data_IF_764598886104
#
_entry.id   IF_764598886104
#
_cell.length_a   1.000
_cell.length_b   1.000
_cell.length_c   1.000
_cell.angle_alpha   90.00
_cell.angle_beta   90.00
_cell.angle_gamma   90.00
#
_symmetry.space_group_name_H-M   'P 1'
#
loop_
_entity.id
_entity.type
_entity.pdbx_description
1 polymer ?
#
# COMPACT_ATOMS: atom_id res chain seq x y z
N UNK A 1 7.09 -26.95 -19.65
CA UNK A 1 6.09 -27.20 -19.04
C UNK A 1 6.12 -26.85 -17.48
N UNK A 2 5.49 -25.63 -17.52
CA UNK A 2 5.72 -24.59 -16.10
C UNK A 2 4.18 -25.11 -15.07
N UNK A 3 4.17 -26.10 -14.20
CA UNK A 3 3.40 -26.38 -13.50
C UNK A 3 2.55 -25.61 -12.70
N UNK A 4 1.28 -25.12 -13.04
CA UNK A 4 0.58 -23.88 -11.83
C UNK A 4 0.41 -24.85 -10.57
N UNK A 5 1.50 -24.47 -9.40
CA UNK A 5 0.95 -25.34 -8.24
C UNK A 5 -0.42 -24.93 -8.07
N UNK A 6 -1.46 -25.47 -8.14
CA UNK A 6 -2.91 -24.86 -7.23
C UNK A 6 -2.86 -24.97 -5.76
N UNK A 7 -2.52 -23.36 -5.54
CA UNK A 7 -2.99 -23.02 -4.53
C UNK A 7 -4.23 -23.76 -3.69
N UNK A 8 -4.17 -24.94 -3.23
CA UNK A 8 -5.20 -24.75 -2.58
C UNK A 8 -5.68 -23.95 -1.64
N UNK A 9 -6.65 -23.23 -1.69
CA UNK A 9 -6.88 -22.61 -0.30
C UNK A 9 -7.23 -23.69 0.93
N UNK A 10 -6.61 -23.70 1.63
CA UNK A 10 -6.39 -24.69 2.82
C UNK A 10 -7.79 -24.13 3.94
N UNK A 11 -8.80 -25.16 4.18
CA UNK A 11 -10.16 -24.87 4.27
C UNK A 11 -10.67 -24.36 5.93
N UNK A 12 -9.38 -24.32 6.75
CA UNK A 12 -8.97 -23.44 7.34
C UNK A 12 -9.24 -22.04 7.52
N UNK A 13 -8.78 -21.10 6.42
CA UNK A 13 -8.43 -20.13 5.99
C UNK A 13 -9.96 -19.29 5.26
N UNK A 14 -11.11 -19.39 5.62
CA UNK A 14 -12.13 -18.55 4.73
C UNK A 14 -12.12 -16.95 4.58
N UNK A 15 -11.42 -16.79 3.71
CA UNK A 15 -11.98 -14.93 3.25
C UNK A 15 -13.43 -14.98 3.15
N UNK A 16 -13.87 -13.72 3.39
CA UNK A 16 -15.38 -13.39 3.29
C UNK A 16 -15.11 -13.58 1.52
N UNK A 17 -15.81 -14.88 0.91
CA UNK A 17 -15.54 -14.88 -0.45
C UNK A 17 -16.60 -14.35 -1.61
N UNK A 18 -17.43 -13.64 -0.94
CA UNK A 18 -18.69 -13.58 -1.64
C UNK A 18 -18.62 -12.11 -2.67
N UNK A 19 -17.49 -11.24 -2.23
CA UNK A 19 -17.27 -10.20 -2.58
C UNK A 19 -15.91 -9.49 -3.25
N UNK A 20 -14.85 -10.12 -3.42
CA UNK A 20 -13.54 -9.93 -4.06
C UNK A 20 -13.63 -10.20 -5.59
N UNK A 21 -13.34 -8.23 -6.39
CA UNK A 21 -13.38 -8.07 -7.56
C UNK A 21 -11.73 -9.24 -8.17
N UNK A 22 -12.01 -10.09 -8.65
CA UNK A 22 -10.58 -11.45 -8.76
C UNK A 22 -10.14 -10.57 -10.29
N UNK A 23 -11.01 -9.92 -10.61
CA UNK A 23 -10.53 -9.33 -12.51
C UNK A 23 -8.94 -8.72 -12.17
N UNK A 24 -8.61 -7.51 -11.61
CA UNK A 24 -7.41 -6.92 -11.48
C UNK A 24 -6.66 -8.24 -10.54
N UNK A 25 -6.35 -9.11 -9.91
CA UNK A 25 -5.35 -9.47 -9.39
C UNK A 25 -5.22 -11.00 -11.06
N UNK A 26 -6.36 -11.79 -11.82
CA UNK A 26 -5.94 -12.00 -12.82
C UNK A 26 -5.20 -11.04 -13.75
N UNK A 27 -5.31 -9.44 -13.95
CA UNK A 27 -4.48 -9.48 -15.12
C UNK A 27 -3.45 -8.77 -14.54
N UNK A 28 -3.26 -8.84 -14.06
CA UNK A 28 -1.72 -8.31 -12.98
C UNK A 28 -1.22 -9.87 -13.22
N UNK A 29 -1.32 -10.89 -12.91
CA UNK A 29 -0.52 -12.47 -13.52
C UNK A 29 -0.89 -12.34 -15.19
N UNK A 30 -1.67 -12.41 -16.09
CA UNK A 30 -1.84 -11.98 -17.67
C UNK A 30 -0.21 -11.34 -17.68
N UNK A 31 -0.41 -10.10 -17.25
CA UNK A 31 1.14 -8.89 -18.24
C UNK A 31 1.81 -8.97 -17.37
N UNK A 32 1.79 -10.18 -15.59
CA UNK A 32 3.24 -10.24 -15.47
C UNK A 32 3.84 -11.55 -16.36
N UNK A 33 2.99 -12.54 -16.39
CA UNK A 33 3.50 -13.32 -17.74
C UNK A 33 3.85 -13.14 -18.70
N UNK A 34 3.15 -12.58 -19.92
CA UNK A 34 3.17 -12.16 -20.92
C UNK A 34 4.59 -10.80 -20.73
N UNK A 35 4.72 -9.85 -19.85
CA UNK A 35 5.93 -9.43 -19.60
C UNK A 35 7.04 -10.34 -19.82
N UNK A 36 7.58 -11.54 -19.51
CA UNK A 36 8.71 -12.05 -19.36
C UNK A 36 8.82 -12.92 -20.81
N UNK A 37 7.60 -13.08 -21.13
CA UNK A 37 8.09 -13.83 -22.62
C UNK A 37 8.92 -13.88 -23.63
N UNK A 38 9.16 -12.43 -23.71
CA UNK A 38 10.52 -11.50 -24.71
C UNK A 38 11.71 -11.58 -23.66
N UNK A 39 12.34 -12.03 -22.48
CA UNK A 39 13.14 -12.21 -21.57
C UNK A 39 14.23 -13.43 -21.15
N UNK A 40 13.22 -14.49 -22.39
CA UNK A 40 14.28 -15.93 -22.47
C UNK A 40 15.58 -15.69 -23.36
N UNK A 41 16.75 -16.33 -22.76
CA UNK A 41 18.20 -15.61 -23.20
C UNK A 41 18.53 -14.23 -22.88
N UNK A 42 17.84 -13.61 -22.32
CA UNK A 42 18.75 -12.27 -21.81
C UNK A 42 20.22 -12.38 -20.84
N UNK A 43 20.85 -11.29 -21.42
CA UNK A 43 21.47 -11.13 -20.32
C UNK A 43 20.95 -10.55 -19.12
N UNK A 44 20.76 -11.27 -17.84
CA UNK A 44 20.42 -10.55 -16.33
C UNK A 44 21.27 -9.75 -15.49
N UNK A 45 21.57 -8.92 -14.81
CA UNK A 45 22.65 -7.95 -13.89
C UNK A 45 21.47 -7.67 -12.71
N UNK A 46 21.79 -8.47 -11.73
CA UNK A 46 21.20 -8.72 -10.25
C UNK A 46 21.17 -7.10 -9.66
N UNK A 47 20.48 -6.86 -9.12
CA UNK A 47 20.16 -5.45 -8.16
C UNK A 47 20.99 -5.72 -6.82
N UNK A 48 21.79 -4.82 -6.48
CA UNK A 48 22.53 -5.09 -5.03
C UNK A 48 22.78 -2.96 -4.58
N UNK A 49 21.38 -3.17 -3.95
CA UNK A 49 21.26 -2.17 -2.88
C UNK A 49 21.42 -2.08 -1.46
N UNK A 50 22.11 -2.05 -0.52
CA UNK A 50 22.36 -1.56 0.63
C UNK A 50 21.44 -0.57 1.47
N UNK A 51 20.58 -0.48 2.49
CA UNK A 51 19.85 0.59 3.33
C UNK A 51 21.41 1.31 4.08
N UNK A 52 20.84 2.92 3.94
CA UNK A 52 21.83 3.83 4.97
C UNK A 52 20.93 4.16 5.76
N UNK A 53 20.95 4.01 7.09
CA UNK A 53 19.97 4.92 8.02
C UNK A 53 21.31 6.06 8.72
N UNK A 54 20.67 7.36 8.70
CA UNK A 54 21.40 8.14 9.06
C UNK A 54 20.96 8.77 10.93
N UNK A 55 22.06 9.25 11.20
CA UNK A 55 22.05 9.72 12.45
C UNK A 55 21.61 10.65 13.10
N UNK A 56 21.06 10.74 14.82
CA UNK A 56 19.95 11.77 15.84
C UNK A 56 21.11 12.58 15.90
N UNK A 57 20.90 14.41 15.64
CA UNK A 57 20.99 15.10 16.41
C UNK A 57 20.20 15.79 17.08
N UNK A 58 20.54 16.17 18.54
CA UNK A 58 19.38 17.03 19.37
C UNK A 58 18.92 17.95 18.91
N UNK A 59 17.65 17.98 19.61
CA UNK A 59 16.58 18.94 18.95
C UNK A 59 15.91 19.77 19.76
N UNK A 60 15.91 20.98 20.16
CA UNK A 60 14.92 21.64 20.52
C UNK A 60 13.15 21.32 20.39
N UNK A 61 12.79 21.31 22.01
CA UNK A 61 11.47 20.45 21.95
C UNK A 61 10.41 21.39 21.76
N UNK A 62 9.43 21.67 20.68
CA UNK A 62 8.42 22.91 20.76
C UNK A 62 7.34 21.94 21.08
N UNK A 63 6.47 22.92 21.33
CA UNK A 63 5.10 23.03 21.79
C UNK A 63 3.97 22.19 21.38
N UNK A 64 3.14 21.29 21.43
CA UNK A 64 2.52 21.08 20.24
C UNK A 64 1.89 21.56 20.07
N UNK A 65 0.89 21.80 18.93
CA UNK A 65 -0.46 22.38 18.21
C UNK A 65 -1.57 22.74 19.35
N UNK A 66 -2.25 20.90 19.98
CA UNK A 66 -3.05 20.92 20.73
C UNK A 66 -2.69 20.13 22.02
N UNK A 67 -3.77 20.19 22.93
CA UNK A 67 -3.51 19.24 24.08
C UNK A 67 -3.76 17.47 23.65
N UNK A 68 -2.97 16.92 24.12
CA UNK A 68 -3.04 15.05 23.72
C UNK A 68 -4.84 14.70 24.30
N UNK A 69 -5.45 13.79 23.27
CA UNK A 69 -6.21 13.17 23.17
C UNK A 69 -6.03 11.71 23.94
N UNK A 70 -6.43 11.33 25.14
CA UNK A 70 -5.30 9.94 25.70
C UNK A 70 -6.11 8.86 25.31
N UNK A 71 -5.87 8.24 24.75
CA UNK A 71 -6.45 6.78 23.81
C UNK A 71 -6.68 5.86 25.20
N UNK A 72 -8.19 4.96 25.27
CA UNK A 72 -7.99 4.04 26.01
C UNK A 72 -8.53 2.61 25.11
N UNK A 73 -7.99 1.18 25.67
CA UNK A 73 -8.30 0.44 25.18
C UNK A 73 -9.88 0.51 24.95
N UNK A 74 -10.43 -0.15 23.42
CA UNK A 74 -11.77 -0.74 23.23
C UNK A 74 -11.65 -1.95 23.85
N UNK A 75 -12.40 -2.42 24.63
CA UNK A 75 -13.20 -3.78 25.27
C UNK A 75 -13.93 -4.28 24.31
N UNK A 76 -14.60 -3.74 23.04
CA UNK A 76 -15.28 -4.76 22.40
C UNK A 76 -15.07 -4.98 21.33
N UNK A 77 -15.25 -6.99 21.57
CA UNK A 77 -14.65 -7.49 20.09
C UNK A 77 -14.86 -6.29 18.84
N UNK A 78 -14.00 -6.42 18.47
CA UNK A 78 -14.10 -5.20 16.84
C UNK A 78 -13.08 -5.85 15.91
N UNK A 79 -13.63 -6.42 14.81
CA UNK A 79 -13.02 -6.73 13.54
C UNK A 79 -12.05 -6.02 13.02
N UNK A 80 -10.28 -6.22 12.81
CA UNK A 80 -9.09 -5.54 12.69
C UNK A 80 -8.51 -5.89 11.21
N UNK A 81 -8.47 -5.15 10.55
CA UNK A 81 -7.94 -5.93 9.03
C UNK A 81 -6.81 -5.26 8.98
N UNK A 82 -5.35 -5.21 7.86
CA UNK A 82 -4.58 -4.40 7.62
C UNK A 82 -4.19 -5.21 6.33
N UNK A 83 -3.72 -3.93 5.44
CA UNK A 83 -2.85 -4.51 4.04
C UNK A 83 -1.12 -4.10 4.26
N UNK A 84 -0.43 -4.27 3.70
CA UNK A 84 0.48 -4.33 3.17
C UNK A 84 1.29 -4.92 1.48
N UNK A 85 1.96 -3.78 1.23
CA UNK A 85 2.43 -4.59 -0.32
C UNK A 85 4.23 -4.04 -0.15
N UNK A 86 4.59 -5.03 -0.75
CA UNK A 86 6.06 -5.11 -1.16
C UNK A 86 6.73 -4.95 -3.08
N UNK A 87 7.41 -4.38 -3.23
CA UNK A 87 8.19 -4.33 -4.73
C UNK A 87 9.81 -4.10 -3.97
N UNK A 88 10.53 -5.07 -5.10
CA UNK A 88 11.38 -5.24 -5.03
C UNK A 88 12.19 -4.82 -6.60
N UNK A 89 13.39 -4.70 -6.96
CA UNK A 89 13.68 -4.48 -8.13
C UNK A 89 14.76 -6.05 -8.40
N UNK A 90 14.61 -6.79 -8.93
CA UNK A 90 15.25 -7.81 -8.92
C UNK A 90 16.90 -7.83 -9.85
N UNK A 91 16.68 -6.80 -10.44
CA UNK A 91 17.68 -6.79 -11.80
C UNK A 91 17.34 -5.73 -13.15
N UNK A 92 18.20 -5.99 -13.81
CA UNK A 92 18.03 -5.22 -15.04
C UNK A 92 18.07 -6.07 -16.22
N UNK A 93 18.11 -5.71 -17.62
CA UNK A 93 18.38 -6.42 -18.51
C UNK A 93 18.83 -5.24 -19.43
N UNK A 94 19.38 -5.43 -20.84
CA UNK A 94 19.51 -4.46 -21.71
C UNK A 94 18.19 -3.88 -22.44
N UNK A 95 16.99 -4.21 -21.94
CA UNK A 95 16.32 -3.66 -22.52
C UNK A 95 15.21 -2.95 -21.37
N UNK A 96 15.30 -3.03 -20.14
CA UNK A 96 14.22 -2.79 -18.76
C UNK A 96 14.78 -2.93 -17.89
N UNK A 97 13.51 -3.15 -16.91
CA UNK A 97 14.24 -3.62 -15.43
C UNK A 97 13.26 -4.93 -15.35
N UNK A 98 13.80 -6.19 -14.27
CA UNK A 98 13.03 -6.87 -13.89
C UNK A 98 12.50 -7.15 -12.44
N UNK A 99 11.27 -7.17 -11.86
CA UNK A 99 10.55 -6.53 -10.83
C UNK A 99 9.58 -7.48 -10.07
N UNK A 100 9.56 -7.33 -8.75
CA UNK A 100 8.55 -8.56 -8.15
C UNK A 100 7.65 -7.78 -7.00
N UNK A 101 6.67 -8.16 -7.03
CA UNK A 101 5.59 -7.03 -6.55
C UNK A 101 4.39 -8.39 -5.73
N UNK A 102 4.46 -8.08 -4.54
CA UNK A 102 3.76 -8.41 -3.68
C UNK A 102 2.59 -8.14 -2.94
N UNK A 103 1.45 -8.47 -2.20
CA UNK A 103 0.33 -7.76 -1.55
C UNK A 103 0.12 -8.66 -0.43
N UNK A 104 -0.36 -8.49 0.72
CA UNK A 104 -1.10 -9.06 1.60
C UNK A 104 -2.25 -8.58 2.24
N UNK A 105 -2.92 -9.07 2.53
CA UNK A 105 -4.29 -8.42 3.45
C UNK A 105 -4.55 -9.59 4.92
N UNK A 106 -4.66 -8.59 5.63
CA UNK A 106 -4.79 -9.88 6.94
C UNK A 106 -6.03 -9.24 7.87
N UNK A 107 -6.78 -10.29 8.65
CA UNK A 107 -7.81 -9.74 9.00
C UNK A 107 -7.68 -10.58 9.97
N UNK A 108 -8.39 -9.89 11.36
CA UNK A 108 -8.60 -10.74 12.71
C UNK A 108 -10.07 -10.58 12.92
N UNK A 109 -10.90 -11.66 13.47
CA UNK A 109 -12.41 -11.10 13.51
C UNK A 109 -12.21 -12.65 14.69
N UNK A 110 -13.06 -12.21 15.69
CA UNK A 110 -12.89 -12.83 17.29
C UNK A 110 -11.86 -13.22 17.56
N UNK A 111 -11.62 -14.39 17.68
CA UNK A 111 -10.52 -14.99 17.66
C UNK A 111 -9.60 -16.00 16.37
N UNK A 112 -10.60 -15.69 15.36
CA UNK A 112 -9.88 -15.89 14.56
C UNK A 112 -9.09 -15.27 13.35
N UNK A 113 -7.91 -15.82 12.95
CA UNK A 113 -7.04 -15.09 12.06
C UNK A 113 -6.95 -15.08 10.77
N UNK A 114 -7.11 -14.66 9.46
CA UNK A 114 -7.30 -15.07 8.42
C UNK A 114 -5.95 -14.17 7.39
N UNK A 115 -5.79 -14.66 6.23
CA UNK A 115 -4.37 -13.96 5.56
C UNK A 115 -4.65 -13.60 4.14
N UNK A 116 -4.55 -12.96 3.08
CA UNK A 116 -4.74 -13.16 1.56
C UNK A 116 -3.37 -12.90 1.46
N UNK A 117 -2.38 -13.29 0.71
CA UNK A 117 -1.16 -13.24 -0.04
C UNK A 117 -1.69 -13.99 -1.42
N UNK A 118 -1.19 -12.23 -2.44
CA UNK A 118 -1.35 -12.32 -4.34
C UNK A 118 0.27 -12.59 -4.44
N UNK A 119 0.69 -12.80 -5.10
CA UNK A 119 1.82 -12.99 -5.83
C UNK A 119 2.84 -13.54 -5.38
N UNK A 120 4.15 -13.36 -5.41
CA UNK A 120 4.78 -12.50 -5.96
C UNK A 120 4.72 -12.45 -8.12
N UNK A 121 4.45 -11.13 -8.19
CA UNK A 121 4.33 -11.51 -9.66
C UNK A 121 5.61 -10.57 -10.18
N UNK A 122 5.81 -11.56 -10.97
CA UNK A 122 7.47 -10.56 -11.34
C UNK A 122 6.82 -10.28 -13.02
N UNK A 123 7.39 -8.81 -12.82
CA UNK A 123 7.32 -8.19 -14.43
C UNK A 123 8.64 -8.12 -15.26
N UNK A 124 8.91 -8.15 -16.31
CA UNK A 124 10.12 -7.45 -17.42
C UNK A 124 9.50 -6.08 -18.23
N UNK A 125 9.58 -5.15 -17.16
CA UNK A 125 9.11 -3.67 -17.62
C UNK A 125 10.66 -2.88 -18.96
N UNK A 126 10.13 -2.70 -19.67
CA UNK A 126 10.66 -1.90 -21.03
C UNK A 126 9.98 -0.55 -21.36
N UNK A 127 10.76 -0.05 -21.90
CA UNK A 127 10.44 1.71 -22.23
C UNK A 127 9.11 1.38 -23.55
N UNK A 128 9.35 0.10 -23.74
CA UNK A 128 8.00 0.12 -24.90
C UNK A 128 6.85 -0.39 -24.42
N UNK A 129 6.83 -1.14 -23.27
CA UNK A 129 5.69 -1.57 -23.39
C UNK A 129 5.21 -1.17 -21.77
N UNK A 130 5.83 -0.14 -21.00
CA UNK A 130 5.60 0.13 -19.81
C UNK A 130 4.45 1.16 -19.60
N UNK A 131 3.95 1.81 -20.77
CA UNK A 131 2.88 2.89 -20.74
C UNK A 131 1.69 2.10 -20.87
N UNK A 132 1.71 1.10 -21.78
CA UNK A 132 0.93 -0.40 -22.14
C UNK A 132 0.35 -1.14 -20.88
N UNK A 133 1.48 -1.77 -20.47
CA UNK A 133 1.30 -2.81 -18.86
C UNK A 133 0.82 -1.59 -18.18
N UNK A 134 1.17 -0.14 -17.29
CA UNK A 134 0.32 0.06 -16.73
C UNK A 134 -0.50 0.70 -17.05
N UNK A 135 -1.01 1.43 -17.75
CA UNK A 135 -2.04 1.87 -18.04
C UNK A 135 -3.50 0.43 -17.92
N UNK A 136 -3.42 -0.47 -18.66
CA UNK A 136 -3.99 -1.55 -18.26
C UNK A 136 -4.48 -1.84 -16.76
N UNK A 137 -3.62 -2.08 -16.32
CA UNK A 137 -3.32 -2.55 -14.75
C UNK A 137 -4.04 -0.79 -13.96
N UNK A 138 -3.65 0.22 -14.40
CA UNK A 138 -4.21 1.08 -13.21
C UNK A 138 -6.15 1.03 -13.62
N UNK A 139 -6.38 1.35 -15.21
CA UNK A 139 -7.90 1.02 -15.88
C UNK A 139 -8.74 -0.54 -14.87
N UNK A 140 -7.94 -1.14 -14.69
CA UNK A 140 -8.61 -2.52 -14.48
C UNK A 140 -8.60 -2.16 -12.84
N UNK A 141 -8.07 -1.47 -12.03
CA UNK A 141 -8.16 -1.14 -10.41
C UNK A 141 -9.33 0.17 -10.68
N UNK A 142 -8.79 1.47 -11.27
CA UNK A 142 -9.77 2.56 -11.44
C UNK A 142 -10.00 3.29 -12.53
N UNK A 143 -11.30 2.94 -12.87
CA UNK A 143 -11.45 2.90 -14.57
C UNK A 143 -11.31 4.47 -15.37
N UNK A 144 -11.57 5.03 -13.69
CA UNK A 144 -12.40 6.64 -13.78
C UNK A 144 -11.17 7.84 -13.65
N UNK A 145 -10.17 6.92 -13.56
CA UNK A 145 -8.73 7.72 -13.11
C UNK A 145 -7.78 7.65 -14.17
N UNK A 146 -7.13 9.44 -14.97
CA UNK A 146 -6.24 9.31 -15.25
C UNK A 146 -5.03 9.49 -14.88
N UNK A 147 -4.15 9.09 -14.13
CA UNK A 147 -2.89 8.99 -14.01
C UNK A 147 -2.40 9.19 -15.10
N UNK A 148 -0.66 10.16 -14.68
CA UNK A 148 0.08 10.48 -15.32
C UNK A 148 1.04 8.93 -15.49
N UNK A 149 1.64 8.82 -16.84
CA UNK A 149 2.69 7.79 -17.26
C UNK A 149 3.85 8.24 -16.02
N UNK A 150 4.06 6.97 -15.58
CA UNK A 150 5.30 6.90 -14.72
C UNK A 150 6.54 6.78 -15.53
N UNK A 151 7.90 7.19 -15.12
CA UNK A 151 8.82 6.78 -15.45
C UNK A 151 9.55 4.92 -15.20
N UNK A 152 10.51 4.71 -16.39
CA UNK A 152 11.12 3.42 -15.53
C UNK A 152 11.55 3.65 -14.10
N UNK A 153 11.98 4.38 -13.52
CA UNK A 153 12.08 4.86 -12.26
C UNK A 153 11.55 4.11 -11.45
N UNK A 154 10.24 4.91 -11.79
CA UNK A 154 9.33 4.65 -10.72
C UNK A 154 8.19 3.59 -10.64
N UNK A 155 8.11 2.65 -11.81
CA UNK A 155 7.15 1.84 -12.11
C UNK A 155 6.65 1.10 -11.23
N UNK A 156 7.97 0.53 -10.48
CA UNK A 156 8.16 -0.74 -8.92
C UNK A 156 6.86 -0.71 -8.44
N UNK A 157 7.20 1.00 -7.64
CA UNK A 157 6.57 1.59 -6.22
C UNK A 157 5.15 2.12 -7.04
N UNK A 158 4.73 2.63 -8.41
CA UNK A 158 3.42 2.58 -8.97
C UNK A 158 2.61 1.58 -8.99
N UNK A 159 3.40 0.43 -9.60
CA UNK A 159 2.32 -1.06 -9.65
C UNK A 159 2.02 -1.83 -8.41
N UNK A 160 2.99 -1.43 -7.30
CA UNK A 160 3.17 -1.66 -5.63
C UNK A 160 1.64 -1.17 -5.50
N UNK A 161 1.55 0.23 -5.16
CA UNK A 161 0.78 1.57 -5.03
C UNK A 161 -1.05 0.56 -5.71
N UNK A 162 -0.59 0.45 -7.39
CA UNK A 162 -2.09 0.19 -7.66
C UNK A 162 -2.66 -1.19 -6.84
N UNK A 163 -1.35 -2.50 -6.50
CA UNK A 163 -1.71 -3.81 -5.87
C UNK A 163 -2.15 -3.06 -4.38
N UNK A 164 -1.80 -2.42 -3.64
CA UNK A 164 -2.26 -1.87 -2.37
C UNK A 164 -3.34 -1.09 -2.76
N UNK A 165 -3.77 -0.02 -3.38
CA UNK A 165 -4.93 0.27 -3.68
C UNK A 165 -6.17 -0.97 -3.83
N UNK A 166 -5.85 -1.32 -4.72
CA UNK A 166 -6.72 -2.39 -4.84
C UNK A 166 -7.13 -3.27 -3.71
N UNK A 167 -6.37 -3.78 -2.77
CA UNK A 167 -6.43 -4.34 -1.16
C UNK A 167 -7.31 -3.78 0.01
N UNK A 168 -6.84 -2.25 -0.21
CA UNK A 168 -7.38 -1.60 0.22
C UNK A 168 -8.67 -1.41 0.08
N UNK A 169 -9.19 -1.51 -1.08
CA UNK A 169 -10.99 -1.40 -1.70
C UNK A 169 -11.43 -2.60 -0.88
N UNK A 170 -10.57 -3.42 -1.52
CA UNK A 170 -10.86 -5.14 -1.30
C UNK A 170 -11.39 -5.20 0.20
N UNK A 171 -10.64 -4.89 1.25
CA UNK A 171 -11.08 -4.72 2.59
C UNK A 171 -11.84 -3.77 2.90
N UNK A 172 -11.92 -2.48 2.57
CA UNK A 172 -12.98 -1.89 2.63
C UNK A 172 -14.85 -2.26 2.53
N UNK A 173 -14.39 -2.82 1.32
CA UNK A 173 -16.06 -3.24 0.95
C UNK A 173 -16.39 -4.85 1.53
N UNK A 174 -15.31 -5.60 2.25
CA UNK A 174 -15.23 -7.05 2.88
C UNK A 174 -15.56 -7.03 4.43
N UNK A 175 -15.28 -5.90 4.62
CA UNK A 175 -15.39 -5.65 6.59
C UNK A 175 -16.33 -4.71 6.92
N UNK A 176 -16.57 -5.00 7.91
CA UNK A 176 -17.92 -4.42 8.28
C UNK A 176 -17.69 -4.41 9.71
N UNK A 177 -18.15 -2.76 10.50
CA UNK A 177 -18.15 -2.47 12.01
C UNK A 177 -16.82 -2.63 12.54
N UNK A 178 -15.42 -2.80 11.52
CA UNK A 178 -14.37 -2.94 12.38
C UNK A 178 -13.58 -1.62 11.75
N UNK A 179 -12.07 -1.73 12.20
CA UNK A 179 -10.70 -0.89 11.78
C UNK A 179 -9.90 -1.97 10.94
N UNK A 180 -9.92 -0.81 9.97
CA UNK A 180 -8.89 -1.05 9.11
C UNK A 180 -7.86 -0.37 8.80
N UNK A 181 -6.45 -0.74 8.76
CA UNK A 181 -4.92 -0.42 8.85
C UNK A 181 -4.37 -0.65 7.85
N UNK A 182 -3.76 0.68 6.96
CA UNK A 182 -2.84 0.99 5.85
C UNK A 182 -1.53 1.51 6.51
N UNK A 183 -1.17 0.19 5.43
CA UNK A 183 0.79 0.80 5.57
C UNK A 183 0.69 2.47 5.22
N UNK A 184 1.54 3.26 6.05
CA UNK A 184 1.88 4.77 5.33
C UNK A 184 1.16 5.88 5.82
N UNK A 185 0.65 6.79 4.90
CA UNK A 185 0.08 7.71 5.63
C UNK A 185 -1.09 8.11 4.40
N UNK A 186 -2.51 8.68 5.41
CA UNK A 186 -3.69 9.27 4.11
C UNK A 186 -2.95 10.28 3.21
N UNK A 187 -2.12 10.49 2.93
CA UNK A 187 -1.61 11.75 2.20
C UNK A 187 -2.43 11.74 0.83
N UNK A 188 -3.14 12.74 0.29
CA UNK A 188 -3.99 12.63 -0.79
C UNK A 188 -3.29 13.82 -1.74
N UNK A 189 -3.78 13.89 -2.87
CA UNK A 189 -3.47 14.47 -3.81
C UNK A 189 -1.53 14.65 -4.32
N UNK A 190 -1.47 13.15 -4.38
CA UNK A 190 0.27 12.65 -5.16
C UNK A 190 0.02 12.35 -5.80
N UNK A 191 0.81 12.30 -7.18
CA UNK A 191 0.29 11.15 -8.63
C UNK A 191 0.05 10.00 -8.03
N UNK A 192 0.46 9.37 -7.00
CA UNK A 192 0.34 8.25 -6.56
C UNK A 192 -0.75 7.93 -5.75
N UNK A 193 -1.76 8.83 -5.20
CA UNK A 193 -2.48 8.76 -4.17
C UNK A 193 -3.66 9.72 -4.61
N UNK A 194 -4.72 9.75 -5.90
CA UNK A 194 -5.24 10.85 -5.97
C UNK A 194 -6.55 11.09 -5.20
N UNK A 195 -6.97 12.00 -4.77
CA UNK A 195 -8.02 12.21 -3.42
C UNK A 195 -8.85 11.72 -4.05
N UNK A 196 -9.72 11.83 -4.88
CA UNK A 196 -10.61 10.99 -5.68
C UNK A 196 -10.92 9.58 -4.94
N UNK A 197 -9.47 8.72 -5.73
CA UNK A 197 -9.29 7.51 -5.41
C UNK A 197 -9.63 7.12 -3.66
N UNK A 198 -8.56 7.95 -2.64
CA UNK A 198 -8.81 7.71 -1.30
C UNK A 198 -10.01 7.86 -0.87
N UNK A 199 -10.53 8.68 -1.15
CA UNK A 199 -11.67 9.54 -0.87
C UNK A 199 -13.19 8.31 -1.13
N UNK A 200 -12.71 7.46 -2.51
CA UNK A 200 -13.96 6.57 -2.60
C UNK A 200 -13.55 5.63 -1.66
N UNK A 201 -12.47 5.13 -1.48
CA UNK A 201 -11.51 3.80 -0.40
C UNK A 201 -12.21 4.22 0.90
N UNK A 202 -11.72 5.36 1.58
CA UNK A 202 -12.74 5.83 2.95
C UNK A 202 -14.18 6.16 3.19
N UNK A 203 -15.17 6.37 1.77
CA UNK A 203 -16.07 6.32 1.63
C UNK A 203 -16.65 4.97 1.60
N UNK A 204 -16.60 4.10 0.97
CA UNK A 204 -17.08 2.73 1.09
C UNK A 204 -16.65 2.17 2.57
N UNK A 205 -15.54 2.35 3.34
CA UNK A 205 -14.83 1.62 4.65
C UNK A 205 -16.07 2.60 5.47
N UNK A 206 -16.55 3.99 5.97
CA UNK A 206 -17.35 4.36 6.41
C UNK A 206 -18.66 4.42 6.11
N UNK A 207 -19.10 3.32 5.13
CA UNK A 207 -20.24 3.10 4.73
C UNK A 207 -20.74 1.61 5.20
N UNK A 208 -19.90 1.03 5.33
CA UNK A 208 -19.61 -0.27 6.19
C UNK A 208 -19.41 -0.39 7.37
N UNK A 209 -19.33 0.97 8.22
CA UNK A 209 -19.33 1.02 10.07
C UNK A 209 -18.01 1.21 10.04
N UNK A 210 -16.64 0.89 8.99
CA UNK A 210 -15.23 1.09 9.57
C UNK A 210 -14.93 1.93 9.85
N UNK A 211 -14.06 1.99 10.48
CA UNK A 211 -12.89 3.40 11.22
C UNK A 211 -11.85 2.92 10.21
N UNK A 212 -10.74 3.39 9.59
CA UNK A 212 -9.70 3.23 9.13
C UNK A 212 -8.31 4.30 9.79
N UNK A 213 -7.75 3.59 10.00
CA UNK A 213 -6.17 4.08 10.54
C UNK A 213 -5.35 4.02 9.48
N UNK A 214 -3.77 4.92 9.81
CA UNK A 214 -3.19 5.11 8.70
C UNK A 214 -1.60 4.67 9.58
N UNK A 215 -0.30 4.46 9.40
CA UNK A 215 0.28 3.89 10.05
C UNK A 215 1.91 4.20 9.47
N UNK A 216 2.63 5.36 9.67
CA UNK A 216 3.88 5.58 9.03
C UNK A 216 5.12 5.40 9.90
N UNK A 217 6.04 4.85 9.75
CA UNK A 217 7.42 4.39 10.13
C UNK A 217 7.96 5.49 10.77
N UNK A 218 8.19 6.57 9.32
CA UNK A 218 8.76 7.80 9.28
C UNK A 218 7.82 8.55 8.91
N UNK A 219 8.06 9.63 9.41
CA UNK A 219 7.47 11.44 9.36
C UNK A 219 8.34 11.95 8.54
N UNK A 220 8.00 13.06 7.68
CA UNK A 220 8.76 14.28 7.49
C UNK A 220 7.63 15.48 8.03
N UNK A 221 6.71 15.26 8.33
CA UNK A 221 5.70 16.17 8.69
C UNK A 221 6.07 17.41 9.58
N UNK A 222 6.01 17.78 9.49
CA UNK A 222 6.71 19.75 9.91
C UNK A 222 5.26 20.47 10.55
N UNK A 223 5.37 20.74 11.33
CA UNK A 223 4.73 22.44 12.04
C UNK A 223 5.51 23.17 12.51
N UNK A 224 5.32 24.43 11.85
CA UNK A 224 6.30 25.67 12.21
C UNK A 224 7.82 25.70 11.96
N UNK A 225 7.62 24.60 11.33
CA UNK A 225 9.39 24.04 10.51
C UNK A 225 10.10 23.12 11.75
N UNK A 226 9.44 22.31 12.71
CA UNK A 226 9.90 21.01 13.63
C UNK A 226 9.04 20.48 13.10
N UNK A 227 9.69 19.18 13.13
CA UNK A 227 9.14 17.24 13.74
C UNK A 227 8.23 17.18 14.21
N UNK A 228 6.82 17.20 13.77
CA UNK A 228 5.70 16.88 14.38
C UNK A 228 5.72 15.72 15.64
N UNK A 229 7.11 14.61 15.68
CA UNK A 229 7.46 14.07 16.91
C UNK A 229 8.17 14.74 17.50
N UNK A 230 8.62 15.59 17.53
CA UNK A 230 9.43 16.48 18.61
C UNK A 230 8.40 16.87 19.35
N UNK A 231 7.42 17.33 19.05
CA UNK A 231 6.74 17.81 19.82
C UNK A 231 6.21 17.41 20.53
N UNK A 232 5.55 15.64 20.79
CA UNK A 232 5.41 14.39 21.29
C UNK A 232 6.44 14.11 22.50
N UNK A 233 7.69 14.29 22.32
CA UNK A 233 8.26 14.01 23.70
C UNK A 233 7.76 13.89 24.82
N UNK A 234 7.14 14.83 25.25
CA UNK A 234 6.89 15.09 26.29
C UNK A 234 5.15 14.68 26.96
N UNK A 235 5.08 14.00 25.84
CA UNK A 235 3.41 13.46 26.00
C UNK A 235 3.63 11.91 25.95
N UNK A 236 2.54 11.52 27.10
CA UNK A 236 2.13 10.29 27.64
C UNK A 236 0.81 8.96 26.56
N UNK A 237 2.16 8.32 25.67
CA UNK A 237 0.94 7.74 24.59
C UNK A 237 0.42 6.25 25.36
N UNK A 238 -0.36 5.84 24.52
CA UNK A 238 -1.09 5.99 23.46
C UNK A 238 -2.02 7.29 23.47
N UNK A 239 -1.71 8.97 22.61
CA UNK A 239 -2.78 9.83 22.47
C UNK A 239 -2.65 10.14 21.16
N UNK A 240 -3.77 10.98 20.84
CA UNK A 240 -3.87 11.40 19.77
C UNK A 240 -3.80 13.02 19.69
N UNK A 241 -3.14 13.74 18.56
CA UNK A 241 -3.00 14.95 18.79
C UNK A 241 -3.55 15.73 17.69
N UNK A 242 -3.97 16.50 17.76
CA UNK A 242 -5.12 17.44 16.55
C UNK A 242 -3.61 18.41 16.04
N UNK A 243 -3.60 18.13 14.87
CA UNK A 243 -2.61 19.18 14.10
C UNK A 243 -3.60 20.10 13.29
N UNK A 244 -3.46 21.35 13.61
CA UNK A 244 -4.49 22.18 12.70
C UNK A 244 -3.81 22.45 11.52
N UNK A 245 -4.46 22.92 10.45
CA UNK A 245 -4.24 23.01 8.91
C UNK A 245 -2.45 22.94 8.61
N UNK A 246 -2.14 21.89 8.68
CA UNK A 246 -0.79 21.71 7.72
C UNK A 246 -0.99 21.99 6.19
N UNK A 247 -1.02 23.54 5.90
CA UNK A 247 -0.42 23.72 5.02
C UNK A 247 0.93 23.45 3.90
N UNK A 248 0.81 22.23 3.42
CA UNK A 248 2.09 21.85 2.60
C UNK A 248 2.84 23.51 2.17
N UNK A 249 3.20 24.00 2.69
CA UNK A 249 4.90 24.79 1.67
C UNK A 249 4.88 23.88 0.57
N UNK A 250 4.68 25.01 -0.73
CA UNK A 250 4.87 24.85 -2.42
C UNK A 250 6.44 24.40 -1.94
#
# INVERSE_FOLDING_TARGET
>A
MIEQHNIVTTPKYNFPQAQIDLEFPKRFVELSLNSLKQTINSAFQLDQQFLQQNIKEQLYVPRPPARPIPLRPNSSETPIAAVDTSSIKLGETSKGIVIAIRGTSIWKIRHSYGYLRVGPFIFHITEENLNEVYKILQKTCFPEENLTSPRLMQITTRMSNLLEKWLQASLAKSINNGIILFDGSLTAGTADTPVHQLKEILTIARSMGNVTLAFTKVTTLRFNGYLITDMLLNQKPPCLIEVPDIKPRP
#
